data_IF_780066676574
#
_entry.id   IF_780066676574
#
_cell.length_a   1.000
_cell.length_b   1.000
_cell.length_c   1.000
_cell.angle_alpha   90.00
_cell.angle_beta   90.00
_cell.angle_gamma   90.00
#
_symmetry.space_group_name_H-M   'P 1'
#
loop_
_entity.id
_entity.type
_entity.pdbx_description
1 polymer ?
#
# COMPACT_ATOMS: atom_id res chain seq x y z
N UNK A 1 -83.16 39.80 -10.66
CA UNK A 1 -82.69 38.75 -10.04
C UNK A 1 -81.10 38.27 -11.38
N UNK A 2 -81.41 38.75 -12.42
CA UNK A 2 -80.11 38.08 -12.70
C UNK A 2 -78.64 38.98 -12.71
N UNK A 3 -78.70 40.05 -12.13
CA UNK A 3 -77.40 40.21 -12.00
C UNK A 3 -76.55 39.85 -10.58
N UNK A 4 -77.33 39.43 -10.05
CA UNK A 4 -76.98 38.59 -8.48
C UNK A 4 -76.27 37.60 -8.71
N UNK A 5 -76.79 36.64 -10.08
CA UNK A 5 -76.30 34.98 -10.12
C UNK A 5 -74.92 35.43 -10.78
N UNK A 6 -75.04 36.64 -11.87
CA UNK A 6 -73.70 36.11 -12.20
C UNK A 6 -72.18 36.79 -11.90
N UNK A 7 -72.59 37.86 -10.50
CA UNK A 7 -71.79 37.90 -9.17
C UNK A 7 -71.06 36.82 -8.56
N UNK A 8 -72.32 36.04 -8.40
CA UNK A 8 -71.27 35.07 -7.26
C UNK A 8 -70.74 33.79 -7.83
N UNK A 9 -71.17 33.41 -9.55
CA UNK A 9 -70.20 32.97 -10.64
C UNK A 9 -68.68 32.72 -10.78
N UNK A 10 -68.80 34.40 -11.25
CA UNK A 10 -67.32 35.18 -11.05
C UNK A 10 -66.73 35.14 -10.20
N UNK A 11 -66.94 35.06 -8.46
CA UNK A 11 -66.54 35.16 -7.52
C UNK A 11 -66.16 33.42 -7.28
N UNK A 12 -66.73 32.72 -7.01
CA UNK A 12 -67.08 31.14 -7.04
C UNK A 12 -65.65 30.81 -8.44
N UNK A 13 -65.91 31.08 -9.73
CA UNK A 13 -64.58 30.63 -10.75
C UNK A 13 -63.65 31.40 -10.30
N UNK A 14 -63.35 33.16 -9.38
CA UNK A 14 -61.81 33.40 -9.09
C UNK A 14 -61.40 32.56 -7.77
N UNK A 15 -62.09 31.84 -6.85
CA UNK A 15 -61.93 31.37 -5.59
C UNK A 15 -61.35 29.85 -6.04
N UNK A 16 -61.85 29.22 -7.37
CA UNK A 16 -61.53 27.97 -7.82
C UNK A 16 -59.80 28.32 -8.45
N UNK A 17 -60.17 29.12 -9.14
CA UNK A 17 -58.75 29.67 -10.01
C UNK A 17 -57.36 29.84 -8.73
N UNK A 18 -57.69 30.43 -7.89
CA UNK A 18 -57.33 30.88 -7.02
C UNK A 18 -56.00 29.32 -6.11
N UNK A 19 -57.26 28.51 -5.86
CA UNK A 19 -57.33 27.19 -5.15
C UNK A 19 -56.49 26.25 -5.97
N UNK A 20 -56.84 26.03 -8.03
CA UNK A 20 -56.00 25.36 -8.97
C UNK A 20 -53.96 25.96 -8.67
N UNK A 21 -54.36 27.39 -8.96
CA UNK A 21 -52.76 28.19 -8.61
C UNK A 21 -52.01 27.72 -7.65
N UNK A 22 -52.88 27.57 -5.94
CA UNK A 22 -52.22 27.58 -5.00
C UNK A 22 -51.84 25.70 -5.21
N UNK A 23 -52.85 24.67 -5.75
CA UNK A 23 -52.32 23.22 -5.85
C UNK A 23 -51.16 22.94 -6.47
N UNK A 24 -51.33 24.12 -8.18
CA UNK A 24 -49.74 24.24 -8.78
C UNK A 24 -48.70 24.13 -8.40
N UNK A 25 -48.76 25.66 -7.50
CA UNK A 25 -47.18 26.04 -6.57
C UNK A 25 -47.28 24.78 -5.47
N UNK A 26 -47.71 24.34 -4.69
CA UNK A 26 -47.53 23.36 -3.79
C UNK A 26 -46.99 22.17 -4.54
N UNK A 27 -47.36 21.65 -5.77
CA UNK A 27 -47.34 20.34 -6.42
C UNK A 27 -45.79 20.72 -7.44
N UNK A 28 -45.63 22.15 -7.88
CA UNK A 28 -44.34 22.34 -8.32
C UNK A 28 -42.97 22.37 -7.29
N UNK A 29 -43.38 22.82 -6.19
CA UNK A 29 -42.69 22.84 -4.95
C UNK A 29 -42.35 21.17 -4.13
N UNK A 30 -43.25 20.65 -4.26
CA UNK A 30 -43.21 19.21 -3.88
C UNK A 30 -42.49 18.27 -4.63
N UNK A 31 -42.49 18.63 -6.06
CA UNK A 31 -42.10 18.39 -7.55
C UNK A 31 -39.87 18.62 -7.73
N UNK A 32 -39.56 19.46 -7.29
CA UNK A 32 -38.54 20.05 -6.90
C UNK A 32 -37.30 18.86 -6.48
N UNK A 33 -36.39 18.93 -7.31
CA UNK A 33 -35.30 18.00 -7.05
C UNK A 33 -33.99 19.15 -6.16
N UNK A 34 -33.41 18.48 -4.91
CA UNK A 34 -32.18 19.56 -4.56
C UNK A 34 -31.02 18.65 -4.45
N UNK A 35 -30.09 18.66 -4.20
CA UNK A 35 -29.14 18.44 -3.75
C UNK A 35 -28.23 19.43 -3.42
N UNK A 36 -27.94 18.40 -1.95
CA UNK A 36 -26.81 19.28 -0.71
C UNK A 36 -25.78 18.99 -0.20
N UNK A 37 -24.47 19.50 -0.49
CA UNK A 37 -23.43 18.78 0.63
C UNK A 37 -23.31 19.44 1.61
N UNK A 38 -23.19 18.51 2.03
CA UNK A 38 -23.27 18.36 3.70
C UNK A 38 -21.85 18.65 4.56
N UNK A 39 -21.00 17.78 3.90
CA UNK A 39 -19.37 17.72 4.08
C UNK A 39 -18.76 17.49 3.33
N UNK A 40 -17.35 18.12 2.69
CA UNK A 40 -16.96 18.71 3.47
C UNK A 40 -17.26 20.39 3.24
N UNK A 41 -17.42 21.20 4.04
CA UNK A 41 -17.82 22.52 3.98
C UNK A 41 -16.78 23.32 3.68
N UNK A 42 -15.63 23.23 3.80
CA UNK A 42 -14.64 24.72 3.35
C UNK A 42 -13.60 24.57 4.51
N UNK A 43 -12.40 25.13 4.22
CA UNK A 43 -11.53 25.81 5.49
C UNK A 43 -11.05 23.98 5.78
N UNK A 44 -11.70 23.07 5.95
CA UNK A 44 -11.11 22.00 6.66
C UNK A 44 -9.60 21.31 6.09
N UNK A 45 -8.68 20.77 7.17
CA UNK A 45 -7.58 20.44 6.80
C UNK A 45 -7.84 18.62 7.01
N UNK A 46 -7.13 18.30 5.71
CA UNK A 46 -7.23 16.48 5.86
C UNK A 46 -6.10 16.72 5.43
N UNK A 47 -6.00 15.17 5.52
CA UNK A 47 -3.95 14.87 5.51
C UNK A 47 -4.60 13.30 4.07
N UNK A 48 -3.42 13.61 3.22
CA UNK A 48 -3.18 12.39 2.06
C UNK A 48 -3.24 11.27 2.62
N UNK A 49 -3.74 10.46 2.35
CA UNK A 49 -3.99 8.75 2.66
C UNK A 49 -4.88 8.11 4.44
N UNK A 50 -5.56 9.38 4.64
CA UNK A 50 -6.78 9.55 5.45
C UNK A 50 -7.97 9.15 4.13
N UNK A 51 -8.75 8.58 5.38
CA UNK A 51 -10.29 8.52 4.63
C UNK A 51 -11.31 9.47 5.21
N UNK A 52 -11.98 10.14 4.28
CA UNK A 52 -12.42 11.32 4.93
C UNK A 52 -14.26 11.18 4.38
N UNK A 53 -15.13 11.23 5.36
CA UNK A 53 -16.56 11.05 4.30
C UNK A 53 -17.01 12.03 3.84
N UNK A 54 -17.90 11.75 2.94
CA UNK A 54 -18.34 12.92 2.04
C UNK A 54 -19.49 12.45 2.47
N UNK A 55 -20.42 13.77 2.83
CA UNK A 55 -21.56 13.86 3.18
C UNK A 55 -22.80 14.60 2.32
N UNK A 56 -23.90 14.16 1.63
CA UNK A 56 -25.02 15.07 0.90
C UNK A 56 -26.29 14.51 1.49
N UNK A 57 -27.30 15.27 1.20
CA UNK A 57 -29.04 15.45 1.64
C UNK A 57 -29.24 15.66 -0.26
N UNK A 58 -30.03 14.77 -0.83
CA UNK A 58 -30.67 14.87 -1.45
C UNK A 58 -32.38 14.73 -1.47
N UNK A 59 -32.85 15.57 -2.18
CA UNK A 59 -34.53 15.11 -2.78
C UNK A 59 -34.52 14.98 -3.80
N UNK A 60 -35.17 13.90 -3.84
CA UNK A 60 -35.59 13.39 -5.12
C UNK A 60 -34.46 12.76 -5.93
N UNK A 61 -33.47 12.43 -5.28
CA UNK A 61 -31.70 12.94 -6.31
C UNK A 61 -31.49 10.96 -5.90
N UNK A 62 -31.59 10.27 -6.52
CA UNK A 62 -30.79 8.19 -6.39
C UNK A 62 -29.69 8.16 -6.38
N UNK A 63 -29.03 8.76 -6.94
CA UNK A 63 -27.17 8.43 -7.47
C UNK A 63 -26.16 9.51 -7.51
N UNK A 64 -25.32 10.19 -6.98
CA UNK A 64 -24.28 11.07 -7.43
C UNK A 64 -22.73 10.58 -7.89
N UNK A 65 -22.28 11.44 -8.52
CA UNK A 65 -21.23 11.41 -8.82
C UNK A 65 -20.32 12.81 -7.91
N UNK A 66 -19.27 12.11 -7.47
CA UNK A 66 -18.23 12.74 -6.27
C UNK A 66 -16.80 13.07 -7.43
N UNK A 67 -16.82 14.43 -7.69
CA UNK A 67 -15.49 15.01 -7.97
C UNK A 67 -14.56 15.77 -6.89
N UNK A 68 -13.35 15.43 -7.06
CA UNK A 68 -12.44 16.72 -6.74
C UNK A 68 -11.52 17.31 -7.60
N UNK A 69 -11.88 18.94 -7.32
CA UNK A 69 -11.32 19.72 -8.30
C UNK A 69 -9.76 20.14 -7.30
N UNK A 70 -9.25 20.24 -8.35
CA UNK A 70 -7.98 21.98 -7.72
C UNK A 70 -8.38 22.98 -8.77
N UNK A 71 -8.26 24.13 -7.70
CA UNK A 71 -9.01 25.32 -8.61
C UNK A 71 -7.64 25.93 -9.10
N UNK A 72 -6.34 25.73 -8.65
CA UNK A 72 -5.37 26.37 -9.46
C UNK A 72 -4.74 25.98 -10.44
N UNK A 73 -5.12 24.74 -10.80
CA UNK A 73 -4.72 24.13 -11.78
C UNK A 73 -6.06 24.03 -12.77
N UNK A 74 -6.91 23.83 -12.33
CA UNK A 74 -8.09 23.63 -13.39
C UNK A 74 -8.84 22.12 -13.68
N UNK A 75 -7.90 21.29 -12.52
CA UNK A 75 -8.14 19.87 -12.59
C UNK A 75 -9.02 19.38 -12.07
N UNK A 76 -10.16 18.50 -12.42
CA UNK A 76 -11.64 17.58 -11.96
C UNK A 76 -11.30 16.21 -12.56
N UNK A 77 -10.87 15.45 -10.85
CA UNK A 77 -10.33 14.07 -11.12
C UNK A 77 -12.03 13.34 -10.57
N UNK A 78 -12.60 12.17 -10.82
CA UNK A 78 -13.69 11.65 -10.61
C UNK A 78 -12.81 10.84 -9.08
N UNK A 79 -13.49 10.52 -7.99
CA UNK A 79 -13.29 10.14 -6.93
C UNK A 79 -14.32 8.62 -7.04
N UNK A 80 -15.54 9.12 -7.51
CA UNK A 80 -16.58 7.92 -6.90
C UNK A 80 -18.10 8.33 -7.99
N UNK A 81 -18.48 6.92 -8.65
CA UNK A 81 -19.47 6.94 -9.78
C UNK A 81 -20.74 6.59 -9.36
N UNK A 82 -22.05 7.23 -9.47
CA UNK A 82 -22.87 6.36 -8.88
C UNK A 82 -23.54 6.40 -7.47
N UNK A 83 -23.07 7.07 -6.68
CA UNK A 83 -23.11 6.32 -5.36
C UNK A 83 -24.48 6.71 -4.93
N UNK A 84 -25.25 5.94 -3.90
CA UNK A 84 -26.59 5.99 -3.60
C UNK A 84 -26.28 6.23 -1.39
N UNK A 85 -27.45 6.81 -0.53
CA UNK A 85 -27.35 6.71 0.35
C UNK A 85 -26.85 8.42 1.16
N UNK A 86 -26.18 8.93 0.66
CA UNK A 86 -25.93 10.34 0.91
C UNK A 86 -24.52 10.57 1.77
N UNK A 87 -24.05 9.63 1.72
CA UNK A 87 -22.73 8.92 2.19
C UNK A 87 -21.81 8.62 1.34
N UNK A 88 -20.80 8.73 1.35
CA UNK A 88 -19.11 8.51 0.89
C UNK A 88 -17.73 8.52 1.56
N UNK A 89 -17.34 7.14 1.75
CA UNK A 89 -16.01 6.89 2.54
C UNK A 89 -14.77 7.52 1.48
N UNK A 90 -14.38 8.52 1.28
CA UNK A 90 -13.47 8.66 0.69
C UNK A 90 -11.83 8.21 0.92
N UNK A 91 -11.27 7.55 0.50
CA UNK A 91 -9.96 7.37 0.81
C UNK A 91 -8.90 7.92 -0.27
N UNK A 92 -8.22 9.31 0.71
CA UNK A 92 -7.39 10.26 -0.32
C UNK A 92 -6.21 9.48 -0.81
N UNK A 93 -5.84 9.65 -1.90
CA UNK A 93 -4.75 8.92 -2.55
C UNK A 93 -3.33 9.51 -1.73
N UNK A 94 -2.13 8.55 -1.30
CA UNK A 94 -1.40 9.22 -0.36
C UNK A 94 -0.63 9.89 -1.58
N UNK A 95 -0.37 9.82 -2.64
CA UNK A 95 0.35 11.01 -3.88
C UNK A 95 -0.68 12.17 -4.18
N UNK A 96 -1.59 12.09 -3.55
CA UNK A 96 -2.27 13.54 -3.66
C UNK A 96 -1.59 14.96 -2.92
N UNK A 97 -1.28 15.84 -4.36
CA UNK A 97 -0.68 16.68 -3.92
C UNK A 97 -1.14 17.79 -3.00
N UNK A 98 0.03 18.32 -2.17
CA UNK A 98 -0.40 18.74 -0.98
C UNK A 98 -0.63 20.32 -1.43
N UNK A 99 -1.81 20.68 -1.76
CA UNK A 99 -2.41 22.18 -1.83
C UNK A 99 -3.87 22.24 -1.15
N UNK A 100 -4.06 23.96 -0.84
CA UNK A 100 -5.05 24.56 -0.07
C UNK A 100 -5.97 24.75 -1.03
N UNK A 101 -6.15 24.18 -2.35
CA UNK A 101 -7.39 24.87 -3.52
C UNK A 101 -8.26 23.80 -3.71
N UNK A 102 -8.32 22.81 -2.94
CA UNK A 102 -9.16 21.73 -3.13
C UNK A 102 -10.38 22.11 -3.15
N UNK A 103 -11.59 21.62 -3.44
CA UNK A 103 -13.13 21.19 -3.55
C UNK A 103 -13.46 20.06 -3.72
N UNK A 104 -14.21 19.55 -3.23
CA UNK A 104 -15.67 18.23 -3.75
C UNK A 104 -16.70 18.63 -4.19
N UNK A 105 -17.26 18.22 -5.41
CA UNK A 105 -18.49 18.18 -6.14
C UNK A 105 -19.37 17.20 -6.24
N UNK A 106 -20.37 17.61 -5.74
CA UNK A 106 -21.63 16.08 -5.89
C UNK A 106 -22.29 16.09 -6.81
N UNK A 107 -22.72 15.46 -8.09
CA UNK A 107 -23.57 15.79 -9.23
C UNK A 107 -24.48 14.52 -9.37
N UNK A 108 -25.99 15.02 -9.67
CA UNK A 108 -26.90 13.91 -10.00
C UNK A 108 -26.29 13.02 -11.22
N UNK A 109 -26.36 11.86 -10.94
CA UNK A 109 -25.91 10.72 -11.89
C UNK A 109 -26.85 10.50 -12.45
N UNK A 110 -27.16 11.18 -14.11
CA UNK A 110 -28.46 11.02 -14.87
C UNK A 110 -27.60 11.06 -15.87
N UNK A 111 -28.71 10.62 -17.25
CA UNK A 111 -28.70 10.71 -18.71
C UNK A 111 -28.83 12.30 -19.16
N UNK A 112 -29.85 12.78 -17.99
CA UNK A 112 -30.61 13.89 -18.41
C UNK A 112 -29.42 15.16 -18.42
N UNK A 113 -30.00 16.17 -19.31
CA UNK A 113 -28.85 17.31 -19.85
C UNK A 113 -29.12 18.43 -18.32
N UNK A 114 -30.16 18.75 -17.94
CA UNK A 114 -29.55 19.40 -16.23
C UNK A 114 -29.62 18.69 -15.37
N UNK A 115 -28.36 18.58 -14.60
CA UNK A 115 -27.96 18.11 -13.28
C UNK A 115 -27.57 18.68 -12.57
N UNK A 116 -28.73 18.93 -11.15
CA UNK A 116 -28.20 19.08 -9.74
C UNK A 116 -26.86 18.68 -9.21
N UNK A 117 -25.94 20.04 -8.51
CA UNK A 117 -24.86 19.98 -8.22
C UNK A 117 -24.82 20.77 -7.19
N UNK A 118 -23.68 20.34 -5.83
CA UNK A 118 -23.43 21.48 -5.43
C UNK A 118 -22.13 20.79 -4.88
N UNK A 119 -21.25 22.45 -4.65
CA UNK A 119 -20.17 22.13 -4.00
C UNK A 119 -19.40 22.58 -2.55
N UNK A 120 -18.67 21.97 -2.01
CA UNK A 120 -17.99 22.45 -0.96
C UNK A 120 -17.44 23.81 -1.03
N UNK A 121 -17.16 24.40 0.59
CA UNK A 121 -16.07 25.76 -0.06
C UNK A 121 -14.53 24.92 -0.22
N UNK A 122 -13.73 25.64 -0.66
CA UNK A 122 -12.21 25.38 -0.34
C UNK A 122 -11.72 24.84 0.88
N UNK A 123 -11.04 23.64 1.09
CA UNK A 123 -10.01 22.93 2.04
C UNK A 123 -8.92 22.65 1.16
N UNK A 124 -8.04 22.38 2.10
CA UNK A 124 -6.58 21.83 2.03
C UNK A 124 -6.34 20.17 2.24
N UNK A 125 -5.76 19.87 1.86
CA UNK A 125 -5.10 18.34 1.84
C UNK A 125 -3.79 18.76 1.88
N UNK A 126 -3.06 18.39 2.98
CA UNK A 126 -1.87 18.30 3.48
C UNK A 126 -1.13 17.21 3.30
N UNK A 127 0.22 17.03 2.49
CA UNK A 127 1.03 16.08 2.63
C UNK A 127 0.97 14.77 3.48
N UNK A 128 1.24 13.85 3.37
CA UNK A 128 1.39 12.93 4.14
C UNK A 128 1.82 12.73 5.53
N UNK A 129 0.76 12.77 7.03
CA UNK A 129 1.72 12.92 8.28
C UNK A 129 2.86 12.26 8.21
N UNK A 130 3.87 11.40 7.72
CA UNK A 130 4.30 10.40 7.57
C UNK A 130 6.06 10.99 7.87
N UNK A 131 7.21 10.60 8.83
CA UNK A 131 8.24 10.59 8.71
C UNK A 131 9.02 11.42 7.76
N UNK A 132 9.75 12.15 7.69
CA UNK A 132 10.72 12.19 6.32
C UNK A 132 11.67 11.67 6.50
N UNK A 133 12.21 10.13 5.00
CA UNK A 133 12.90 9.50 5.50
C UNK A 133 14.01 9.74 3.83
N UNK A 134 13.81 11.61 3.48
CA UNK A 134 14.75 11.77 2.31
C UNK A 134 15.93 12.29 3.07
N UNK A 135 15.93 12.66 3.95
CA UNK A 135 18.00 12.93 5.06
C UNK A 135 18.44 11.28 4.59
N UNK A 136 17.74 10.36 4.56
CA UNK A 136 18.51 9.02 4.47
C UNK A 136 18.70 8.61 2.82
N UNK A 137 17.76 9.09 2.14
CA UNK A 137 17.34 9.00 0.37
C UNK A 137 18.08 9.55 0.26
N UNK A 138 18.54 10.97 0.40
CA UNK A 138 19.71 11.97 -0.86
C UNK A 138 21.22 11.53 -0.76
N UNK A 139 21.60 11.27 0.46
CA UNK A 139 23.25 11.53 0.38
C UNK A 139 23.35 9.86 -0.25
N UNK A 140 22.51 8.57 0.14
CA UNK A 140 23.02 7.08 -0.18
C UNK A 140 22.96 7.03 -1.33
N UNK A 141 21.19 7.57 -2.42
CA UNK A 141 20.89 7.13 -3.41
C UNK A 141 19.81 6.41 -3.37
N UNK A 142 19.17 6.30 -1.78
CA UNK A 142 18.39 5.17 -1.17
C UNK A 142 16.83 5.50 -1.49
N UNK A 143 16.08 4.45 -1.40
CA UNK A 143 14.58 5.00 -1.12
C UNK A 143 14.28 4.54 0.51
N UNK A 144 14.43 5.06 1.27
CA UNK A 144 13.60 5.10 2.62
C UNK A 144 12.19 5.36 2.37
N UNK A 145 11.31 4.43 3.01
CA UNK A 145 9.38 4.65 3.33
C UNK A 145 9.30 4.99 4.48
N UNK A 146 8.69 5.47 5.35
CA UNK A 146 7.96 5.36 6.54
C UNK A 146 7.41 4.66 7.40
N UNK A 147 7.22 3.90 8.67
CA UNK A 147 6.99 3.10 9.01
C UNK A 147 5.28 3.11 8.86
N UNK A 148 4.65 4.10 8.88
CA UNK A 148 3.01 4.44 8.52
C UNK A 148 2.56 4.66 7.35
N UNK A 149 3.56 4.70 6.13
CA UNK A 149 3.25 3.79 5.07
C UNK A 149 2.15 3.21 4.62
N UNK A 150 1.04 3.33 3.85
CA UNK A 150 -0.01 2.54 3.85
C UNK A 150 0.21 0.96 2.86
N UNK A 151 -0.55 0.05 3.74
CA UNK A 151 -0.26 -1.96 2.62
C UNK A 151 1.64 -1.74 2.67
N UNK A 152 2.81 -1.66 3.58
CA UNK A 152 3.76 -1.82 3.86
C UNK A 152 3.49 -3.19 3.66
N UNK A 153 4.62 -3.95 3.19
CA UNK A 153 4.88 -5.54 3.38
C UNK A 153 6.25 -5.59 3.78
N UNK A 154 6.41 -5.30 5.25
CA UNK A 154 7.72 -5.77 5.97
C UNK A 154 8.42 -7.43 5.72
N UNK A 155 9.54 -6.60 5.51
CA UNK A 155 10.03 -8.30 5.07
C UNK A 155 11.54 -8.55 5.80
N UNK A 156 12.00 -9.85 6.43
CA UNK A 156 13.43 -10.58 6.73
C UNK A 156 13.53 -11.72 6.19
N UNK A 157 15.09 -11.93 5.97
CA UNK A 157 15.28 -13.00 6.21
C UNK A 157 16.12 -13.86 7.20
N UNK A 158 15.55 -15.23 7.51
CA UNK A 158 15.52 -15.62 8.56
C UNK A 158 17.40 -15.86 9.09
N UNK A 159 17.49 -16.01 10.05
CA UNK A 159 19.23 -16.24 10.31
C UNK A 159 19.22 -18.08 11.01
N UNK A 160 18.27 -18.44 11.04
CA UNK A 160 18.67 -20.08 10.67
C UNK A 160 18.33 -20.27 8.94
N UNK A 161 18.64 -21.37 9.44
CA UNK A 161 18.92 -22.65 8.31
C UNK A 161 18.04 -23.67 8.72
N UNK A 162 17.18 -23.47 7.19
CA UNK A 162 15.97 -24.95 7.86
C UNK A 162 15.52 -25.79 6.86
N UNK A 163 15.56 -27.41 7.25
CA UNK A 163 15.23 -28.17 6.49
C UNK A 163 13.96 -28.09 5.53
N UNK A 164 13.73 -29.26 4.62
CA UNK A 164 12.52 -29.22 3.87
C UNK A 164 11.09 -29.52 4.98
N UNK A 165 11.36 -30.36 6.36
CA UNK A 165 10.57 -29.96 6.88
C UNK A 165 10.82 -29.42 8.17
N UNK A 166 9.44 -28.58 7.76
CA UNK A 166 9.10 -26.99 8.57
C UNK A 166 7.83 -27.31 9.48
N UNK A 167 7.44 -28.75 9.15
CA UNK A 167 6.24 -29.06 9.97
C UNK A 167 4.52 -28.52 9.39
N UNK A 168 4.97 -28.26 7.62
CA UNK A 168 3.91 -27.65 7.24
C UNK A 168 3.98 -25.95 7.16
N UNK A 169 3.22 -25.53 6.81
CA UNK A 169 2.99 -23.86 5.96
C UNK A 169 2.78 -23.57 7.77
N UNK A 170 2.61 -24.04 8.54
CA UNK A 170 1.77 -23.51 10.22
C UNK A 170 3.93 -23.61 10.62
N UNK A 171 4.07 -24.40 10.51
CA UNK A 171 5.30 -24.72 11.19
C UNK A 171 6.79 -23.51 10.58
N UNK A 172 6.44 -23.35 9.07
CA UNK A 172 7.44 -22.16 8.57
C UNK A 172 6.75 -21.01 9.20
N UNK A 173 5.28 -20.62 9.25
CA UNK A 173 4.70 -19.51 9.70
C UNK A 173 5.39 -19.10 11.35
N UNK A 174 5.60 -20.44 12.23
CA UNK A 174 5.91 -20.14 13.44
C UNK A 174 7.08 -20.06 13.51
N UNK A 175 7.92 -20.29 12.73
CA UNK A 175 9.95 -20.00 12.44
C UNK A 175 9.71 -18.91 12.41
N UNK A 176 9.26 -18.19 11.21
CA UNK A 176 9.06 -16.64 10.78
C UNK A 176 8.34 -15.84 12.17
N UNK A 177 7.53 -16.38 12.60
CA UNK A 177 7.08 -15.57 13.73
C UNK A 177 8.35 -15.60 14.96
N UNK A 178 8.79 -16.69 15.63
CA UNK A 178 10.02 -16.54 16.31
C UNK A 178 10.96 -16.24 16.58
N UNK A 179 11.58 -15.88 15.21
CA UNK A 179 12.53 -15.44 14.86
C UNK A 179 12.36 -13.67 14.48
N UNK A 180 10.95 -13.78 14.30
CA UNK A 180 10.83 -12.16 14.41
C UNK A 180 10.87 -11.28 16.15
N UNK A 181 10.08 -11.98 16.68
CA UNK A 181 10.19 -12.05 18.15
C UNK A 181 11.71 -11.98 18.60
N UNK A 182 12.55 -13.05 18.33
CA UNK A 182 14.10 -13.09 18.91
C UNK A 182 14.23 -11.44 18.76
N UNK A 183 14.26 -10.58 17.61
CA UNK A 183 14.64 -9.54 16.72
C UNK A 183 13.75 -8.46 17.81
N UNK A 184 13.08 -8.76 18.54
CA UNK A 184 11.80 -7.53 19.40
C UNK A 184 11.33 -6.78 17.73
N UNK A 185 10.67 -7.61 17.00
CA UNK A 185 9.64 -7.51 15.95
C UNK A 185 8.03 -7.38 16.43
N UNK A 186 7.72 -6.60 16.64
CA UNK A 186 6.62 -6.57 16.62
C UNK A 186 5.52 -6.49 15.29
N UNK A 187 4.35 -7.61 15.41
CA UNK A 187 3.74 -7.71 14.31
C UNK A 187 3.41 -9.62 14.00
N UNK A 188 2.40 -9.62 13.21
CA UNK A 188 2.44 -11.23 12.64
C UNK A 188 3.20 -11.38 11.79
N UNK A 189 4.20 -12.48 11.40
CA UNK A 189 5.22 -12.77 10.04
C UNK A 189 4.33 -14.28 9.75
N UNK A 190 4.71 -14.51 8.09
CA UNK A 190 4.69 -15.53 7.91
C UNK A 190 6.02 -15.93 7.04
N UNK A 191 5.76 -17.22 6.68
CA UNK A 191 7.23 -17.35 5.71
C UNK A 191 5.93 -17.56 4.24
N UNK A 192 7.13 -17.04 3.29
CA UNK A 192 6.58 -16.49 2.28
C UNK A 192 6.73 -18.18 1.42
N UNK A 193 5.88 -18.72 1.38
CA UNK A 193 5.79 -20.50 1.12
C UNK A 193 4.39 -20.31 0.82
N UNK A 194 4.26 -20.98 -0.35
CA UNK A 194 2.88 -22.02 -0.91
C UNK A 194 3.55 -23.86 -0.57
N UNK A 195 2.14 -24.34 -0.84
CA UNK A 195 1.93 -25.26 -0.88
C UNK A 195 1.61 -25.51 -2.02
N UNK A 196 0.75 -27.27 -2.30
CA UNK A 196 0.21 -27.80 -2.91
C UNK A 196 -1.54 -27.44 -3.45
N UNK A 197 -1.51 -26.90 -2.13
CA UNK A 197 -3.39 -26.41 -2.12
C UNK A 197 -3.11 -24.92 -2.29
N UNK A 198 -2.83 -23.91 -1.96
CA UNK A 198 -2.59 -22.21 -1.64
C UNK A 198 -1.22 -22.04 -1.65
N UNK A 199 -1.49 -21.09 -2.95
CA UNK A 199 -0.15 -20.14 -3.38
C UNK A 199 0.00 -19.25 -2.08
N UNK A 200 1.71 -18.60 -2.12
CA UNK A 200 2.39 -17.85 -1.50
C UNK A 200 1.54 -16.62 -1.39
N UNK A 201 1.07 -16.27 -2.61
CA UNK A 201 0.52 -14.86 -3.02
C UNK A 201 -0.81 -14.80 -2.40
N UNK A 202 -1.28 -15.75 -2.71
CA UNK A 202 -2.98 -15.90 -1.98
C UNK A 202 -3.00 -16.16 -0.70
N UNK A 203 -2.05 -16.84 -0.02
CA UNK A 203 -2.56 -17.14 1.29
C UNK A 203 -1.90 -15.58 2.25
N UNK A 204 -0.74 -14.83 1.34
CA UNK A 204 -0.12 -13.80 2.31
C UNK A 204 -0.74 -12.52 2.05
N UNK A 205 -1.75 -12.63 0.51
CA UNK A 205 -2.11 -11.43 0.32
C UNK A 205 -1.41 -10.21 0.15
N UNK A 206 -0.32 -10.52 -0.81
CA UNK A 206 0.87 -9.91 -1.30
C UNK A 206 0.91 -8.40 -1.60
N UNK A 207 -0.22 -8.31 -1.85
CA UNK A 207 -0.65 -6.56 -2.39
C UNK A 207 -0.18 -5.85 -1.57
N UNK A 208 1.28 -4.80 -1.69
CA UNK A 208 1.70 -4.05 -1.51
C UNK A 208 3.35 -3.84 -1.93
N UNK A 209 3.86 -2.63 -0.94
CA UNK A 209 5.54 -2.52 -0.90
C UNK A 209 6.28 -3.14 -0.24
N UNK A 210 6.95 -3.57 -0.35
CA UNK A 210 8.25 -4.30 0.04
C UNK A 210 8.82 -3.45 1.13
N UNK A 211 9.47 -3.68 1.95
CA UNK A 211 10.11 -3.14 2.69
C UNK A 211 11.05 -4.31 3.21
N UNK A 212 12.49 -3.77 4.10
CA UNK A 212 13.36 -4.77 4.91
C UNK A 212 13.38 -4.06 6.51
N UNK A 213 13.04 -5.02 6.87
CA UNK A 213 13.27 -4.78 8.44
C UNK A 213 14.65 -5.53 8.79
N UNK A 214 15.67 -4.05 9.15
CA UNK A 214 16.93 -5.01 9.60
C UNK A 214 17.06 -4.58 11.21
N UNK A 215 18.18 -4.89 11.35
CA UNK A 215 18.81 -4.85 13.07
C UNK A 215 18.71 -3.30 13.54
N UNK A 216 18.91 -1.91 12.19
CA UNK A 216 18.98 -1.11 12.65
C UNK A 216 17.69 -0.26 11.79
N UNK A 217 16.70 -0.28 12.69
CA UNK A 217 15.39 0.58 12.65
C UNK A 217 16.05 2.02 12.85
N UNK A 218 16.35 2.88 11.77
CA UNK A 218 16.73 3.66 11.47
C UNK A 218 15.59 4.90 12.17
N UNK A 219 15.61 6.04 12.99
CA UNK A 219 14.66 6.56 13.49
C UNK A 219 14.16 7.71 12.77
N UNK A 220 12.86 7.43 12.02
CA UNK A 220 12.31 8.77 10.74
C UNK A 220 12.63 10.08 11.36
N UNK A 221 13.13 11.00 10.88
CA UNK A 221 13.40 12.15 11.63
C UNK A 221 11.68 12.80 10.97
N UNK A 222 11.60 13.26 12.16
CA UNK A 222 9.87 13.86 12.26
C UNK A 222 10.49 15.01 11.97
N UNK A 223 9.92 15.76 11.04
CA UNK A 223 9.86 17.06 10.49
C UNK A 223 10.45 17.17 9.26
N UNK A 224 10.55 18.23 8.20
CA UNK A 224 10.88 18.80 7.70
C UNK A 224 11.85 19.80 8.30
N UNK A 225 11.51 20.23 9.22
CA UNK A 225 11.75 21.25 10.13
C UNK A 225 13.62 21.39 10.18
N UNK A 226 14.40 20.71 10.81
CA UNK A 226 15.71 20.09 10.83
C UNK A 226 16.33 20.62 9.61
N UNK A 227 16.18 19.95 8.39
CA UNK A 227 16.45 20.40 6.68
C UNK A 227 16.21 21.56 6.52
N UNK A 228 15.16 22.32 6.91
CA UNK A 228 15.00 24.01 6.52
C UNK A 228 15.61 24.38 7.29
N UNK A 229 16.01 24.29 8.64
CA UNK A 229 16.71 25.02 9.32
C UNK A 229 18.30 24.76 9.20
N UNK A 230 18.81 23.80 8.57
CA UNK A 230 20.10 23.29 8.37
C UNK A 230 20.03 23.80 7.10
N UNK A 231 19.38 24.32 6.29
CA UNK A 231 19.44 25.22 4.42
C UNK A 231 19.36 26.19 4.82
N UNK A 232 18.62 26.74 6.01
CA UNK A 232 18.41 28.43 6.05
C UNK A 232 19.55 28.64 6.94
N UNK A 233 20.43 27.45 7.82
CA UNK A 233 22.10 28.33 7.75
C UNK A 233 22.83 28.26 6.84
N UNK A 234 22.95 27.57 6.02
CA UNK A 234 23.59 27.29 4.46
C UNK A 234 23.23 29.03 4.11
N UNK A 235 21.84 29.33 3.91
CA UNK A 235 21.63 30.10 3.48
C UNK A 235 21.66 31.47 4.09
N UNK A 236 22.10 31.67 5.25
CA UNK A 236 22.75 32.67 5.87
C UNK A 236 24.60 32.88 5.50
N UNK A 237 24.69 31.53 6.11
CA UNK A 237 26.46 31.61 5.55
C UNK A 237 26.72 32.00 4.11
N UNK A 238 26.11 31.80 2.97
CA UNK A 238 26.28 32.33 1.66
C UNK A 238 25.89 33.62 1.19
N UNK A 239 24.15 34.17 2.31
CA UNK A 239 23.69 35.13 1.74
C UNK A 239 23.83 36.79 2.83
N UNK A 240 24.57 36.39 3.55
CA UNK A 240 24.29 37.64 4.72
C UNK A 240 24.84 38.57 4.25
N UNK A 241 26.21 38.45 3.95
CA UNK A 241 26.94 39.76 3.66
C UNK A 241 27.65 40.05 5.48
N UNK A 242 27.44 41.49 5.69
CA UNK A 242 28.10 41.97 6.84
C UNK A 242 27.33 41.53 8.39
N UNK A 243 25.91 41.20 7.81
CA UNK A 243 24.86 40.95 8.66
C UNK A 243 25.55 39.71 9.31
N UNK A 244 26.39 38.70 8.84
CA UNK A 244 26.31 37.09 8.77
C UNK A 244 26.48 36.58 10.20
N UNK A 245 27.71 37.71 11.06
CA UNK A 245 27.94 37.42 12.41
C UNK A 245 26.81 37.06 12.87
N UNK A 246 26.03 38.34 12.61
CA UNK A 246 24.64 38.73 13.71
C UNK A 246 23.66 37.57 13.68
N UNK A 247 23.31 37.10 12.17
CA UNK A 247 22.30 36.42 11.98
C UNK A 247 22.83 35.11 12.53
N UNK A 248 24.19 34.48 12.57
CA UNK A 248 24.66 33.16 13.04
C UNK A 248 24.12 33.16 14.44
N UNK A 249 24.79 34.46 15.29
CA UNK A 249 24.02 34.11 16.79
C UNK A 249 22.76 33.48 17.26
N UNK A 250 21.49 35.04 16.12
CA UNK A 250 20.41 34.45 16.55
C UNK A 250 20.00 33.33 15.80
N UNK A 251 20.77 32.45 14.88
CA UNK A 251 20.24 30.99 14.66
C UNK A 251 20.80 30.26 15.99
N UNK A 252 21.82 30.59 16.16
CA UNK A 252 22.25 29.52 17.60
C UNK A 252 21.26 29.64 18.39
N UNK A 253 20.95 31.11 19.00
CA UNK A 253 19.74 31.11 20.12
C UNK A 253 18.58 30.67 19.85
N UNK A 254 17.91 30.53 18.62
CA UNK A 254 17.22 29.68 18.41
C UNK A 254 17.35 28.65 18.35
N UNK A 255 17.99 28.02 17.41
CA UNK A 255 18.46 26.81 17.36
C UNK A 255 18.24 25.78 18.71
N UNK A 256 19.17 26.81 19.87
CA UNK A 256 19.06 26.24 20.91
C UNK A 256 17.60 25.16 21.89
N UNK A 257 16.46 26.96 21.20
CA UNK A 257 15.22 26.65 21.90
C UNK A 257 14.03 26.12 20.80
N UNK A 258 14.92 25.76 19.57
CA UNK A 258 13.63 25.00 18.65
C UNK A 258 13.97 23.44 19.32
N UNK A 259 15.63 22.68 19.12
CA UNK A 259 16.03 21.43 19.89
C UNK A 259 15.58 21.12 21.56
N UNK A 260 15.13 22.40 22.12
CA UNK A 260 14.36 21.90 23.68
C UNK A 260 12.67 21.81 22.80
N UNK A 261 12.00 22.09 21.78
CA UNK A 261 11.23 22.05 21.41
C UNK A 261 10.54 20.96 20.41
N UNK A 262 11.45 20.30 19.98
CA UNK A 262 11.98 19.27 19.08
C UNK A 262 11.73 18.15 20.01
N UNK A 263 12.61 18.09 20.89
CA UNK A 263 12.49 17.13 21.88
C UNK A 263 11.42 16.79 22.61
N UNK A 264 10.30 18.32 23.25
CA UNK A 264 9.09 17.75 23.54
C UNK A 264 8.44 17.27 22.70
N UNK A 265 8.44 17.20 21.38
CA UNK A 265 7.79 16.52 20.73
C UNK A 265 7.78 15.37 20.30
N UNK A 266 9.41 14.70 20.14
CA UNK A 266 9.95 13.75 20.03
C UNK A 266 9.69 12.56 21.26
N UNK A 267 9.52 13.34 22.31
CA UNK A 267 8.95 12.66 23.25
C UNK A 267 7.62 12.44 24.03
N UNK A 268 6.42 12.70 22.53
CA UNK A 268 4.98 12.72 22.99
C UNK A 268 4.57 11.56 21.39
N UNK A 269 5.92 11.89 20.99
CA UNK A 269 5.16 11.10 19.21
C UNK A 269 5.64 9.15 19.54
N UNK A 270 4.96 8.16 19.52
CA UNK A 270 4.93 6.95 19.26
C UNK A 270 6.54 6.87 18.04
N UNK A 271 7.25 5.80 18.09
CA UNK A 271 8.45 5.64 17.64
C UNK A 271 8.06 5.49 16.19
N UNK A 272 8.17 6.10 15.21
CA UNK A 272 8.45 6.50 13.82
C UNK A 272 9.47 5.82 13.25
N UNK A 273 9.82 4.93 12.42
CA UNK A 273 10.84 4.23 11.41
C UNK A 273 10.87 4.62 10.02
N UNK A 274 11.88 4.90 9.42
CA UNK A 274 12.35 4.68 7.93
C UNK A 274 12.67 2.79 7.53
N UNK A 275 11.96 2.33 6.84
CA UNK A 275 12.21 0.98 6.15
C UNK A 275 13.18 1.41 5.19
N UNK A 276 14.34 0.49 4.87
CA UNK A 276 14.53 0.85 3.27
C UNK A 276 13.21 -0.31 2.21
N UNK A 277 13.12 0.69 1.23
CA UNK A 277 12.37 0.10 -0.03
C UNK A 277 13.09 -1.01 -0.59
N UNK A 278 12.40 -1.88 -0.46
CA UNK A 278 13.00 -3.05 -1.82
C UNK A 278 12.16 -3.17 -2.81
N UNK A 279 10.85 -3.28 -3.20
CA UNK A 279 10.06 -2.90 -4.21
C UNK A 279 9.08 -2.74 -4.22
N UNK A 280 8.48 -1.94 -5.08
CA UNK A 280 7.04 -1.31 -4.98
C UNK A 280 5.55 -2.59 -4.98
N UNK A 281 5.68 -3.74 -5.68
CA UNK A 281 4.95 -4.40 -5.54
C UNK A 281 5.46 -5.88 -5.14
N UNK A 282 4.54 -7.09 -5.28
CA UNK A 282 5.60 -8.27 -5.40
C UNK A 282 6.18 -8.77 -6.35
N UNK A 283 5.60 -8.61 -7.50
CA UNK A 283 6.27 -8.73 -8.90
C UNK A 283 7.63 -8.15 -8.83
N UNK A 284 7.12 -6.92 -8.80
CA UNK A 284 8.82 -6.28 -8.99
C UNK A 284 10.36 -7.13 -8.09
N UNK A 285 9.13 -7.20 -6.39
CA UNK A 285 10.19 -8.04 -5.23
C UNK A 285 10.93 -9.05 -6.07
N UNK A 286 10.33 -10.01 -6.75
CA UNK A 286 10.50 -11.17 -6.95
C UNK A 286 11.50 -11.46 -8.31
N UNK A 287 11.22 -9.97 -9.13
CA UNK A 287 11.78 -9.99 -10.10
C UNK A 287 13.37 -9.61 -10.08
N UNK A 288 13.08 -8.42 -8.92
CA UNK A 288 14.53 -8.08 -8.85
C UNK A 288 15.29 -9.31 -8.12
N UNK A 289 14.75 -9.95 -7.68
CA UNK A 289 15.78 -10.93 -6.67
C UNK A 289 16.37 -12.16 -7.73
N UNK A 290 15.59 -12.25 -8.71
CA UNK A 290 15.79 -13.46 -9.56
C UNK A 290 16.65 -12.94 -11.34
N UNK A 291 16.16 -11.74 -11.69
CA UNK A 291 16.61 -11.42 -12.21
C UNK A 291 18.17 -10.00 -13.11
N UNK A 292 18.26 -9.73 -11.65
CA UNK A 292 19.25 -8.73 -11.74
C UNK A 292 20.67 -9.39 -11.13
N UNK A 293 21.99 -8.60 -11.27
CA UNK A 293 23.11 -9.42 -10.59
C UNK A 293 23.75 -8.45 -9.30
N UNK A 294 23.89 -9.46 -8.88
CA UNK A 294 24.63 -9.10 -7.35
C UNK A 294 24.72 -7.47 -7.20
N UNK A 295 26.03 -7.19 -8.01
CA UNK A 295 25.65 -5.30 -7.78
C UNK A 295 25.06 -4.56 -7.87
N UNK A 296 24.03 -5.46 -8.96
CA UNK A 296 22.84 -3.90 -8.66
C UNK A 296 21.71 -4.39 -7.19
N UNK A 297 21.79 -5.61 -7.01
CA UNK A 297 21.25 -6.13 -5.85
C UNK A 297 21.47 -5.57 -4.56
N UNK A 298 23.17 -5.48 -4.58
CA UNK A 298 23.40 -4.99 -3.67
C UNK A 298 23.21 -3.19 -3.07
N UNK A 299 23.07 -2.74 -4.46
CA UNK A 299 22.70 -1.08 -4.56
C UNK A 299 21.00 -1.09 -3.72
N UNK A 300 20.09 -2.10 -4.48
CA UNK A 300 18.24 -2.06 -4.25
C UNK A 300 18.47 -2.51 -2.73
N UNK A 301 18.67 -3.62 -2.08
CA UNK A 301 18.63 -4.35 -0.72
C UNK A 301 19.40 -3.97 0.18
N UNK A 302 20.52 -3.52 -0.40
CA UNK A 302 21.51 -3.45 1.34
C UNK A 302 22.38 -4.63 1.69
N UNK A 303 23.51 -4.39 1.90
CA UNK A 303 24.52 -5.58 2.17
C UNK A 303 24.40 -6.69 2.95
N UNK A 304 23.31 -6.35 4.11
CA UNK A 304 22.60 -7.23 4.92
C UNK A 304 21.43 -8.14 4.34
N UNK A 305 20.75 -7.54 3.53
CA UNK A 305 19.57 -8.26 2.99
C UNK A 305 20.07 -9.45 2.11
N UNK A 306 21.24 -8.73 1.81
CA UNK A 306 22.22 -9.47 0.04
C UNK A 306 23.04 -10.38 0.84
N UNK A 307 23.24 -10.67 2.11
CA UNK A 307 24.14 -11.36 2.94
C UNK A 307 23.43 -12.74 3.22
N UNK A 308 22.04 -12.53 3.18
CA UNK A 308 21.37 -12.97 4.03
C UNK A 308 20.56 -13.76 3.21
N UNK A 309 20.26 -13.48 1.63
CA UNK A 309 19.77 -14.23 1.01
C UNK A 309 20.96 -15.06 -0.16
N UNK A 310 22.22 -14.61 0.35
CA UNK A 310 23.55 -15.63 -0.19
C UNK A 310 23.19 -16.52 0.64
N UNK A 311 22.73 -17.05 1.64
CA UNK A 311 22.76 -18.50 2.14
C UNK A 311 21.32 -19.30 1.48
N UNK A 312 20.81 -18.98 0.43
CA UNK A 312 19.75 -19.38 -0.35
C UNK A 312 18.37 -19.41 0.75
N UNK A 313 17.27 -19.38 -0.15
CA UNK A 313 16.18 -19.34 0.32
C UNK A 313 15.13 -20.40 -0.15
N UNK A 314 13.86 -21.12 0.53
CA UNK A 314 13.09 -21.40 0.27
C UNK A 314 11.76 -20.76 -0.27
N UNK A 315 11.45 -21.12 -1.31
CA UNK A 315 10.34 -19.99 -2.25
C UNK A 315 8.93 -20.85 -2.11
N UNK A 316 8.82 -22.22 -2.20
CA UNK A 316 7.51 -23.34 -2.99
C UNK A 316 6.88 -22.34 -4.23
N UNK A 317 5.42 -22.53 -4.06
CA UNK A 317 4.60 -22.66 -4.99
C UNK A 317 3.95 -20.90 -4.50
N UNK A 318 4.26 -19.96 -5.37
CA UNK A 318 4.18 -18.66 -5.27
C UNK A 318 2.98 -17.71 -6.06
N UNK A 319 2.52 -18.44 -7.27
CA UNK A 319 1.63 -18.26 -8.27
C UNK A 319 0.49 -19.09 -7.77
N UNK A 320 -0.70 -19.18 -8.19
CA UNK A 320 -2.17 -19.96 -8.18
C UNK A 320 -1.70 -20.49 -9.94
N UNK A 321 -1.72 -19.88 -10.89
CA UNK A 321 -1.66 -19.89 -12.35
C UNK A 321 -0.13 -21.45 -12.44
N UNK A 322 0.78 -21.66 -11.70
CA UNK A 322 2.28 -21.95 -11.35
C UNK A 322 1.41 -23.34 -11.44
N UNK A 323 1.52 -23.82 -12.80
CA UNK A 323 1.06 -25.12 -13.41
C UNK A 323 2.24 -26.53 -12.87
N UNK A 324 1.73 -27.67 -12.06
CA UNK A 324 2.25 -28.43 -11.37
C UNK A 324 3.39 -29.30 -11.88
N UNK A 325 4.54 -28.52 -12.56
CA UNK A 325 5.58 -28.69 -13.47
C UNK A 325 6.99 -29.14 -12.77
N UNK A 326 7.32 -30.94 -13.37
CA UNK A 326 8.78 -31.14 -12.12
C UNK A 326 10.10 -30.53 -12.10
N UNK A 327 10.20 -29.94 -11.39
CA UNK A 327 11.66 -29.33 -11.50
C UNK A 327 12.57 -30.48 -11.21
N UNK A 328 14.23 -29.55 -12.61
CA UNK A 328 15.29 -30.42 -13.08
C UNK A 328 16.37 -30.16 -12.32
N UNK A 329 16.68 -30.94 -11.70
CA UNK A 329 18.56 -30.32 -11.20
C UNK A 329 19.53 -30.89 -11.89
N UNK A 330 20.48 -29.89 -12.54
CA UNK A 330 21.57 -30.65 -13.34
C UNK A 330 22.51 -31.26 -12.18
N UNK A 331 23.03 -32.33 -12.00
CA UNK A 331 23.59 -32.91 -10.94
C UNK A 331 24.88 -33.27 -12.12
N UNK A 332 25.95 -32.48 -11.23
CA UNK A 332 27.85 -32.43 -11.83
C UNK A 332 27.98 -33.92 -12.54
N UNK A 333 27.03 -35.15 -12.24
CA UNK A 333 27.88 -36.82 -12.47
C UNK A 333 26.51 -37.06 -13.52
N UNK A 334 26.13 -36.34 -14.77
CA UNK A 334 26.04 -36.36 -15.84
C UNK A 334 24.19 -37.05 -15.85
N UNK A 335 23.72 -37.57 -14.78
CA UNK A 335 22.15 -37.31 -14.59
C UNK A 335 21.31 -36.42 -13.78
N UNK A 336 20.50 -36.13 -15.00
CA UNK A 336 19.44 -34.95 -14.20
C UNK A 336 18.49 -35.91 -13.39
N UNK A 337 17.94 -35.50 -12.11
CA UNK A 337 17.44 -35.56 -11.61
C UNK A 337 16.08 -34.64 -11.44
N UNK A 338 14.69 -35.66 -11.35
CA UNK A 338 13.49 -34.90 -11.30
C UNK A 338 12.50 -34.95 -10.62
N UNK A 339 12.25 -33.68 -9.82
CA UNK A 339 11.33 -34.07 -8.40
C UNK A 339 10.71 -33.53 -9.17
N UNK A 340 8.65 -33.97 -8.29
CA UNK A 340 7.83 -34.02 -8.09
C UNK A 340 7.31 -31.96 -7.73
N UNK A 341 6.52 -31.88 -8.80
CA UNK A 341 5.91 -30.11 -8.31
C UNK A 341 4.74 -30.27 -8.02
N UNK A 342 4.62 -31.30 -7.06
CA UNK A 342 3.64 -31.51 -6.17
C UNK A 342 4.39 -30.57 -4.68
N UNK A 343 5.74 -30.06 -4.90
CA UNK A 343 5.79 -28.46 -4.58
C UNK A 343 6.02 -28.33 -2.90
N UNK A 344 6.43 -29.20 -2.03
CA UNK A 344 7.70 -28.73 -1.08
C UNK A 344 7.99 -30.26 -0.98
N UNK A 345 8.43 -29.79 0.31
CA UNK A 345 8.59 -31.63 1.02
C UNK A 345 7.36 -32.14 1.60
N UNK A 346 6.34 -32.72 0.89
CA UNK A 346 5.01 -32.87 0.88
C UNK A 346 4.13 -32.31 1.74
N UNK A 347 4.41 -30.70 1.13
CA UNK A 347 3.87 -29.64 2.31
C UNK A 347 4.98 -29.41 3.62
N UNK A 348 6.10 -29.17 3.07
CA UNK A 348 7.21 -28.94 4.20
C UNK A 348 7.05 -29.81 5.48
N UNK A 349 6.85 -30.98 5.19
CA UNK A 349 6.57 -32.17 6.19
C UNK A 349 7.63 -32.83 6.45
N UNK A 350 8.81 -32.99 5.27
CA UNK A 350 10.12 -34.41 5.60
C UNK A 350 11.17 -33.37 4.94
N UNK A 351 12.16 -34.18 5.67
CA UNK A 351 13.97 -34.30 5.23
C UNK A 351 13.78 -35.38 4.37
N UNK A 352 13.39 -35.69 3.87
CA UNK A 352 13.95 -37.01 2.92
C UNK A 352 14.14 -36.34 1.63
N UNK A 353 15.06 -37.31 1.12
CA UNK A 353 15.71 -37.15 -0.37
C UNK A 353 14.81 -37.74 -1.17
N UNK A 354 14.99 -39.11 -0.80
CA UNK A 354 13.85 -39.91 -1.83
C UNK A 354 12.35 -40.57 -1.56
N UNK A 355 11.86 -40.52 -2.47
CA UNK A 355 10.60 -40.97 -2.30
C UNK A 355 10.44 -42.66 -2.36
N UNK A 356 10.14 -42.85 -0.54
CA UNK A 356 10.09 -44.65 -0.55
C UNK A 356 9.51 -45.39 -1.67
N UNK A 357 8.94 -46.54 -1.40
CA UNK A 357 8.60 -47.70 -2.61
C UNK A 357 7.23 -47.43 -3.52
N UNK A 358 6.50 -46.01 -3.07
CA UNK A 358 5.35 -45.35 -4.03
C UNK A 358 6.05 -43.98 -4.90
N UNK A 359 6.70 -44.44 -6.35
CA UNK A 359 7.26 -43.92 -7.37
C UNK A 359 5.83 -42.11 -7.42
N UNK A 360 5.81 -40.96 -6.91
CA UNK A 360 4.93 -40.05 -7.32
C UNK A 360 5.43 -39.46 -8.90
N UNK A 361 4.15 -38.86 -9.03
CA UNK A 361 4.43 -38.52 -10.45
C UNK A 361 4.28 -37.03 -10.07
N UNK A 362 5.40 -36.45 -11.40
CA UNK A 362 4.89 -34.86 -11.74
C UNK A 362 5.00 -34.65 -13.28
N UNK A 363 4.52 -33.54 -13.99
CA UNK A 363 4.23 -33.27 -15.17
C UNK A 363 5.13 -32.60 -15.79
N UNK A 364 5.34 -32.63 -16.90
CA UNK A 364 6.27 -31.56 -17.94
C UNK A 364 5.36 -30.28 -17.93
N UNK A 365 5.53 -29.33 -18.87
CA UNK A 365 5.02 -28.15 -19.48
C UNK A 365 3.56 -28.64 -20.30
N UNK A 366 3.80 -29.58 -20.64
CA UNK A 366 3.13 -30.29 -21.57
C UNK A 366 2.26 -31.30 -21.31
N UNK A 367 2.21 -31.74 -19.80
CA UNK A 367 1.11 -31.99 -19.05
C UNK A 367 1.90 -33.66 -19.18
N UNK A 368 2.53 -34.16 -19.95
CA UNK A 368 2.93 -35.27 -19.76
C UNK A 368 3.68 -35.94 -18.28
N UNK A 369 3.52 -36.77 -18.48
CA UNK A 369 3.54 -37.71 -16.72
C UNK A 369 5.12 -37.98 -16.44
N UNK A 370 5.87 -38.22 -15.80
CA UNK A 370 7.20 -38.14 -15.05
C UNK A 370 7.49 -38.68 -13.80
N UNK A 371 7.88 -40.68 -13.83
CA UNK A 371 8.12 -41.34 -12.75
C UNK A 371 9.56 -40.33 -11.95
N UNK A 372 9.11 -39.99 -10.63
CA UNK A 372 10.29 -39.29 -9.72
C UNK A 372 11.01 -40.27 -8.79
N UNK A 373 12.08 -40.48 -8.72
CA UNK A 373 12.52 -41.17 -7.40
C UNK A 373 12.93 -40.15 -5.79
N UNK A 374 12.91 -38.79 -6.11
CA UNK A 374 13.76 -38.04 -5.24
C UNK A 374 12.43 -36.73 -5.00
N UNK A 375 12.57 -36.47 -4.12
CA UNK A 375 11.24 -35.14 -3.10
C UNK A 375 12.24 -33.67 -2.75
N UNK A 376 12.28 -32.81 -3.19
CA UNK A 376 12.81 -31.65 -3.53
C UNK A 376 12.30 -30.20 -3.11
N UNK A 377 12.26 -28.91 -3.11
CA UNK A 377 12.05 -27.82 -3.43
C UNK A 377 12.34 -26.79 -3.97
N UNK A 378 11.88 -25.49 -4.35
CA UNK A 378 12.07 -24.86 -5.05
C UNK A 378 12.85 -23.99 -4.02
N UNK A 379 13.93 -23.44 -4.95
CA UNK A 379 14.70 -22.65 -4.07
C UNK A 379 14.99 -21.12 -5.08
N UNK A 380 15.45 -20.07 -3.79
CA UNK A 380 16.74 -19.06 -5.14
C UNK A 380 18.02 -19.02 -4.04
N UNK A 381 18.70 -19.29 -5.04
CA UNK A 381 20.15 -19.49 -4.41
C UNK A 381 21.04 -18.92 -5.53
N UNK A 382 22.10 -17.91 -4.71
CA UNK A 382 23.60 -17.51 -5.32
C UNK A 382 23.85 -17.98 -6.44
N UNK A 383 24.09 -17.45 -7.52
CA UNK A 383 25.47 -18.01 -8.72
C UNK A 383 26.43 -16.96 -8.20
N UNK A 384 27.17 -16.91 -9.50
CA UNK A 384 28.56 -16.37 -9.85
C UNK A 384 27.96 -14.74 -10.19
N UNK A 385 26.96 -14.56 -10.81
CA UNK A 385 26.31 -13.09 -11.23
C UNK A 385 25.14 -12.57 -10.82
N UNK A 386 24.01 -13.68 -10.28
CA UNK A 386 22.74 -12.98 -9.86
C UNK A 386 22.52 -13.57 -8.91
N UNK A 387 20.99 -14.27 -8.93
CA UNK A 387 20.57 -15.26 -8.31
C UNK A 387 19.51 -15.55 -9.01
N UNK A 388 19.13 -17.59 -8.86
CA UNK A 388 18.43 -18.01 -9.89
C UNK A 388 17.04 -18.73 -8.82
N UNK A 389 16.00 -18.98 -9.22
CA UNK A 389 14.67 -19.54 -8.69
C UNK A 389 14.45 -20.70 -9.05
N UNK A 390 15.27 -21.36 -10.05
CA UNK A 390 15.20 -22.21 -10.97
C UNK A 390 15.85 -23.67 -10.27
N UNK A 391 16.61 -23.64 -9.20
CA UNK A 391 17.12 -24.54 -8.25
C UNK A 391 16.32 -25.50 -7.53
N UNK A 392 15.96 -27.01 -8.11
CA UNK A 392 15.70 -27.61 -7.13
C UNK A 392 16.16 -27.91 -6.21
N UNK A 393 16.27 -28.31 -4.68
CA UNK A 393 17.21 -28.84 -3.67
C UNK A 393 16.10 -29.89 -3.29
N UNK A 394 16.84 -31.30 -2.91
CA UNK A 394 16.39 -32.26 -1.83
C UNK A 394 16.18 -31.43 -0.48
N UNK A 395 15.06 -32.20 -0.57
CA UNK A 395 14.28 -31.67 0.97
C UNK A 395 14.95 -31.99 2.50
N UNK A 396 16.65 -32.26 2.13
CA UNK A 396 17.23 -32.32 3.44
C UNK A 396 18.28 -30.91 3.35
N UNK A 397 18.02 -31.17 2.69
CA UNK A 397 19.18 -29.17 2.24
C UNK A 397 18.84 -28.10 3.22
N UNK A 398 19.19 -27.35 3.84
CA UNK A 398 18.90 -26.45 4.71
C UNK A 398 19.11 -24.99 4.00
N UNK A 399 18.59 -24.42 4.01
CA UNK A 399 18.22 -23.00 3.54
C UNK A 399 16.87 -21.57 4.27
N UNK A 400 17.53 -20.56 4.42
CA UNK A 400 16.63 -19.86 4.99
C UNK A 400 15.05 -19.47 4.44
N UNK A 401 14.48 -19.14 4.69
CA UNK A 401 12.82 -18.16 4.92
C UNK A 401 12.87 -16.79 5.03
N UNK A 402 12.13 -16.47 3.76
CA UNK A 402 11.84 -15.11 3.71
C UNK A 402 10.40 -14.89 4.34
N UNK A 403 10.37 -14.29 5.39
CA UNK A 403 9.26 -14.52 6.61
C UNK A 403 8.07 -12.38 6.18
N UNK A 404 7.13 -12.60 6.01
CA UNK A 404 6.96 -11.21 5.53
C UNK A 404 5.79 -10.99 6.65
N UNK A 405 5.53 -9.97 6.89
CA UNK A 405 4.63 -9.34 7.71
C UNK A 405 3.00 -9.65 7.09
N UNK A 406 1.86 -9.92 8.09
CA UNK A 406 0.62 -9.65 7.63
C UNK A 406 -0.28 -9.05 7.93
#
# INVERSE_FOLDING_TARGET
MEKSREFDVRIIILGVLILVLALILVFVILAKKELKLVYPKGNEKFSAGKTVTILWKGKKIGKVDIYLISEGKGEKMMIAEGVSGGRFDWKISFWQQPRDDYKIEVIEHTENVEKHYDQSGIFRIVGPTIASCEELSIPQEWHFIPSDYPNLKRVFITRGLYSGNLGGLDGADQICQKEAEAMGLEGKFKALLGDENISAKERLNLDGIFVEIGLEQIPGEEFLYPLYWKEFKKFIEKNAGDQKENYLKAYQLLDKAFNVYLKKIEEQNEKRYCYRLLSKSFDDFLQKIVMHDKNYLKWFFGESFEKDLEKGVWIGRIYPEAKKECLQVSSGYGTEVKFSFTTSCQNWSTNQDRVGEILKECYDAQGKKWQVSSVGGISILPTEKSFSADFGLPCNSSLALICVEQ
#
